data_IF_310680879658
#
_entry.id   IF_310680879658
#
_cell.length_a   1.000
_cell.length_b   1.000
_cell.length_c   1.000
_cell.angle_alpha   90.00
_cell.angle_beta   90.00
_cell.angle_gamma   90.00
#
_symmetry.space_group_name_H-M   'P 1'
#
loop_
_entity.id
_entity.type
_entity.pdbx_description
1 polymer ?
#
# COMPACT_ATOMS: atom_id res chain seq x y z
N UNK A 1 -36.66 -0.37 -11.71
CA UNK A 1 -36.71 -0.30 -10.03
C UNK A 1 -36.19 1.11 -9.75
N UNK A 2 -36.89 1.24 -8.36
CA UNK A 2 -35.92 2.67 -8.12
C UNK A 2 -35.01 2.12 -7.62
N UNK A 3 -33.83 2.64 -8.02
CA UNK A 3 -32.30 2.05 -7.28
C UNK A 3 -32.11 3.22 -5.56
N UNK A 4 -31.37 2.25 -4.32
CA UNK A 4 -31.07 2.87 -3.43
C UNK A 4 -30.28 4.09 -3.37
N UNK A 5 -30.21 4.99 -2.78
CA UNK A 5 -29.41 6.50 -2.59
C UNK A 5 -28.29 5.82 -1.34
N UNK A 6 -28.01 5.26 -0.87
CA UNK A 6 -27.71 4.69 0.66
C UNK A 6 -26.02 4.20 0.06
N UNK A 7 -25.20 4.70 0.53
CA UNK A 7 -23.91 4.72 0.25
C UNK A 7 -22.87 3.99 1.28
N UNK A 8 -22.03 3.96 1.23
CA UNK A 8 -20.79 2.89 1.94
C UNK A 8 -20.69 3.24 3.65
N UNK A 9 -20.94 5.01 3.09
CA UNK A 9 -20.76 5.76 4.73
C UNK A 9 -22.50 5.53 5.55
N UNK A 10 -23.60 5.29 4.62
CA UNK A 10 -24.61 4.24 5.67
C UNK A 10 -24.61 3.09 6.43
N UNK A 11 -23.28 2.35 5.77
CA UNK A 11 -23.06 1.17 6.58
C UNK A 11 -23.19 1.02 8.20
N UNK A 12 -24.35 0.82 8.96
CA UNK A 12 -24.25 -0.03 10.08
C UNK A 12 -24.44 -1.54 10.62
N UNK A 13 -23.41 -1.27 11.87
CA UNK A 13 -22.96 -2.88 11.94
C UNK A 13 -24.69 -4.01 11.97
N UNK A 14 -24.98 -5.29 11.89
CA UNK A 14 -25.43 -5.41 11.65
C UNK A 14 -27.01 -5.16 11.38
N UNK A 15 -26.98 -4.24 10.68
CA UNK A 15 -28.18 -3.58 10.00
C UNK A 15 -28.06 -4.15 8.42
N UNK A 16 -29.26 -4.49 8.04
CA UNK A 16 -29.57 -4.44 6.55
C UNK A 16 -29.68 -3.41 5.25
N UNK A 17 -28.85 -3.68 4.21
CA UNK A 17 -28.44 -2.28 3.39
C UNK A 17 -28.71 -2.78 2.34
N UNK A 18 -29.08 -1.96 1.31
CA UNK A 18 -29.19 -1.81 0.07
C UNK A 18 -27.90 -0.77 -0.93
N UNK A 19 -27.10 -1.10 -1.08
CA UNK A 19 -25.84 -0.11 -2.01
C UNK A 19 -26.25 -0.38 -3.59
N UNK A 20 -25.80 0.58 -4.23
CA UNK A 20 -25.57 0.58 -6.01
C UNK A 20 -24.13 0.53 -5.79
N UNK A 21 -23.06 -0.32 -6.43
CA UNK A 21 -21.36 -0.13 -6.79
C UNK A 21 -21.30 -0.73 -7.68
N UNK A 22 -20.18 -0.06 -8.21
CA UNK A 22 -19.15 -0.87 -9.24
C UNK A 22 -18.29 -1.77 -8.68
N UNK A 23 -18.02 -2.54 -9.80
CA UNK A 23 -17.33 -4.25 -8.71
C UNK A 23 -16.03 -3.43 -9.39
N UNK A 24 -14.81 -3.48 -8.20
CA UNK A 24 -13.27 -2.46 -8.76
C UNK A 24 -12.40 -4.12 -9.39
N UNK A 25 -13.06 -5.27 -8.10
CA UNK A 25 -12.13 -6.02 -8.36
C UNK A 25 -12.41 -7.44 -7.52
N UNK A 26 -12.37 -8.81 -8.30
CA UNK A 26 -12.81 -9.88 -7.47
C UNK A 26 -11.35 -10.63 -7.01
N UNK A 27 -11.59 -11.13 -5.58
CA UNK A 27 -10.22 -12.19 -5.18
C UNK A 27 -10.75 -13.01 -4.71
N UNK A 28 -10.37 -14.45 -5.32
CA UNK A 28 -10.42 -15.51 -4.36
C UNK A 28 -9.37 -15.91 -3.18
N UNK A 29 -9.20 -16.74 -2.43
CA UNK A 29 -8.19 -17.15 -1.25
C UNK A 29 -8.57 -16.88 -0.49
N UNK A 30 -7.48 -17.51 1.03
CA UNK A 30 -7.53 -16.92 1.94
C UNK A 30 -8.97 -18.05 3.10
N UNK A 31 -8.92 -17.34 4.34
CA UNK A 31 -10.45 -18.26 4.89
C UNK A 31 -11.12 -17.85 4.40
N UNK A 32 -12.03 -17.22 3.01
CA UNK A 32 -13.29 -16.91 2.65
C UNK A 32 -13.35 -17.05 0.86
N UNK A 33 -14.36 -17.10 0.50
CA UNK A 33 -14.08 -17.97 -0.58
C UNK A 33 -13.76 -16.76 -1.52
N UNK A 34 -14.37 -15.44 -1.84
CA UNK A 34 -14.15 -14.74 -2.33
C UNK A 34 -14.33 -13.45 -1.56
N UNK A 35 -13.46 -12.15 -1.86
CA UNK A 35 -13.62 -11.08 -1.55
C UNK A 35 -13.54 -9.91 -2.58
N UNK A 36 -14.69 -8.94 -2.48
CA UNK A 36 -14.85 -8.16 -3.78
C UNK A 36 -14.58 -6.72 -3.49
N UNK A 37 -14.13 -6.15 -3.87
CA UNK A 37 -13.93 -4.77 -3.84
C UNK A 37 -14.73 -3.99 -4.56
N UNK A 38 -15.82 -2.87 -3.88
CA UNK A 38 -16.53 -2.27 -4.55
C UNK A 38 -16.50 -0.83 -4.41
N UNK A 39 -16.52 -0.02 -5.29
CA UNK A 39 -17.12 1.41 -5.22
C UNK A 39 -18.39 1.66 -5.06
N UNK A 40 -18.98 2.71 -4.36
CA UNK A 40 -20.36 3.26 -4.31
C UNK A 40 -20.74 4.30 -5.84
N UNK A 41 -22.01 5.07 -5.49
CA UNK A 41 -22.18 5.68 -6.62
C UNK A 41 -21.78 7.13 -5.99
N UNK A 42 -21.03 7.77 -4.99
CA UNK A 42 -20.65 8.63 -4.55
C UNK A 42 -18.59 8.60 -4.43
N UNK A 43 -18.57 7.03 -4.99
CA UNK A 43 -16.94 7.05 -5.10
C UNK A 43 -16.37 6.28 -3.94
N UNK A 44 -17.19 6.19 -2.60
CA UNK A 44 -16.43 5.43 -1.63
C UNK A 44 -16.41 4.23 -1.85
N UNK A 45 -15.20 3.78 -1.21
CA UNK A 45 -14.57 1.72 -1.22
C UNK A 45 -15.34 1.32 -0.23
N UNK A 46 -15.72 0.17 -0.54
CA UNK A 46 -16.00 -0.62 0.67
C UNK A 46 -15.64 -2.49 -0.01
N UNK A 47 -15.95 -3.56 0.93
CA UNK A 47 -15.49 -4.65 0.36
C UNK A 47 -16.87 -6.00 0.75
N UNK A 48 -17.32 -6.68 -0.26
CA UNK A 48 -18.35 -7.60 0.47
C UNK A 48 -17.38 -9.02 0.42
N UNK A 49 -16.99 -9.27 1.64
CA UNK A 49 -16.45 -10.67 1.69
C UNK A 49 -17.61 -11.83 1.83
N UNK A 50 -17.71 -12.40 0.50
CA UNK A 50 -18.40 -13.78 0.69
C UNK A 50 -17.91 -15.33 1.42
N UNK A 51 -18.78 -15.77 2.18
CA UNK A 51 -17.39 -17.14 3.11
C UNK A 51 -18.20 -18.29 1.91
N UNK A 52 -17.68 -19.74 1.98
CA UNK A 52 -17.74 -20.85 1.52
C UNK A 52 -18.85 -21.36 1.58
N UNK A 53 -19.88 -20.88 2.76
CA UNK A 53 -21.40 -20.93 2.93
C UNK A 53 -22.48 -19.98 1.99
N UNK A 54 -21.91 -18.99 1.64
CA UNK A 54 -22.77 -17.73 1.06
C UNK A 54 -23.41 -18.59 -0.42
N UNK A 55 -24.24 -17.71 -0.81
CA UNK A 55 -24.70 -18.03 -1.88
C UNK A 55 -23.68 -17.27 -3.24
N UNK A 56 -23.85 -18.19 -4.57
CA UNK A 56 -22.86 -18.02 -5.54
C UNK A 56 -23.42 -16.79 -6.71
N UNK A 57 -22.05 -15.98 -7.04
CA UNK A 57 -22.58 -14.79 -7.72
C UNK A 57 -22.29 -15.07 -9.25
N UNK A 58 -22.19 -14.52 -10.22
CA UNK A 58 -21.58 -14.29 -11.42
C UNK A 58 -21.10 -12.70 -11.49
N UNK A 59 -20.44 -12.20 -10.64
CA UNK A 59 -19.94 -10.97 -11.16
C UNK A 59 -18.94 -10.67 -11.46
N UNK A 60 -18.58 -9.34 -12.47
CA UNK A 60 -17.83 -8.84 -13.48
C UNK A 60 -17.26 -7.91 -13.12
N UNK A 61 -15.88 -7.68 -12.66
CA UNK A 61 -15.08 -6.33 -12.83
C UNK A 61 -15.83 -5.33 -13.52
N UNK A 62 -15.56 -4.21 -13.43
CA UNK A 62 -15.77 -2.85 -14.01
C UNK A 62 -17.52 -3.01 -14.48
N UNK A 63 -18.13 -3.55 -14.05
CA UNK A 63 -19.41 -3.94 -13.78
C UNK A 63 -20.14 -3.08 -12.87
N UNK A 64 -21.45 -2.16 -13.10
CA UNK A 64 -22.63 -1.84 -11.74
C UNK A 64 -23.59 -3.26 -11.30
N UNK A 65 -23.62 -3.39 -10.20
CA UNK A 65 -24.97 -3.75 -9.59
C UNK A 65 -25.92 -3.43 -8.35
N UNK A 66 -26.85 -3.48 -8.24
CA UNK A 66 -27.29 -3.58 -7.01
C UNK A 66 -26.83 -4.72 -6.00
N UNK A 67 -26.55 -4.30 -4.83
CA UNK A 67 -26.70 -5.43 -3.88
C UNK A 67 -27.76 -5.11 -2.73
N UNK A 68 -28.54 -5.53 -2.50
CA UNK A 68 -29.74 -5.41 -2.31
C UNK A 68 -29.84 -6.73 -0.61
N UNK A 69 -30.09 -5.80 0.68
CA UNK A 69 -30.29 -6.43 1.67
C UNK A 69 -28.87 -7.59 2.30
N UNK A 70 -27.87 -6.51 1.67
CA UNK A 70 -26.49 -7.02 2.26
C UNK A 70 -26.37 -6.90 3.94
N UNK A 71 -25.78 -7.33 4.43
CA UNK A 71 -25.52 -7.46 5.68
C UNK A 71 -24.48 -6.29 6.12
N UNK A 72 -24.59 -5.07 7.16
CA UNK A 72 -23.76 -4.02 7.31
C UNK A 72 -22.53 -4.57 8.55
N UNK A 73 -21.17 -4.24 8.43
CA UNK A 73 -20.18 -4.78 9.06
C UNK A 73 -19.38 -3.37 9.50
N UNK A 74 -18.81 -3.22 10.82
CA UNK A 74 -18.12 -2.42 10.84
C UNK A 74 -17.17 -3.23 11.87
N UNK A 75 -15.89 -3.38 11.55
CA UNK A 75 -14.93 -4.18 11.88
C UNK A 75 -13.49 -2.87 11.72
N UNK A 76 -12.75 -2.64 12.73
CA UNK A 76 -12.07 -1.94 13.36
C UNK A 76 -12.32 -0.58 12.90
N UNK A 77 -13.78 -0.32 13.21
CA UNK A 77 -14.12 0.89 12.39
C UNK A 77 -14.25 1.28 10.75
N UNK A 78 -13.77 -0.03 10.29
CA UNK A 78 -14.44 0.25 8.96
C UNK A 78 -15.45 -0.67 8.37
N UNK A 79 -16.04 -0.04 7.20
CA UNK A 79 -17.48 -0.50 7.11
C UNK A 79 -17.92 -1.07 5.85
N UNK A 80 -17.84 -2.18 5.87
CA UNK A 80 -18.26 -3.42 5.32
C UNK A 80 -19.26 -3.79 4.93
N UNK A 81 -19.22 -4.96 3.73
CA UNK A 81 -20.99 -5.73 3.21
C UNK A 81 -20.63 -7.33 3.76
N UNK A 82 -21.44 -7.74 4.11
CA UNK A 82 -21.25 -9.35 4.57
C UNK A 82 -22.96 -9.64 3.91
N UNK A 83 -22.54 -11.21 3.58
CA UNK A 83 -23.25 -11.91 2.82
C UNK A 83 -24.73 -12.24 3.95
N UNK A 84 -25.94 -11.92 3.71
CA UNK A 84 -27.05 -11.85 4.44
C UNK A 84 -27.41 -13.45 4.49
N UNK A 85 -26.48 -14.58 4.60
CA UNK A 85 -26.81 -15.91 4.15
C UNK A 85 -28.35 -16.13 3.54
N UNK A 86 -28.43 -15.90 2.63
CA UNK A 86 -29.48 -16.05 1.70
C UNK A 86 -30.68 -14.97 1.10
N UNK A 87 -30.76 -13.85 2.14
CA UNK A 87 -31.64 -12.58 1.59
C UNK A 87 -31.14 -11.59 0.77
N UNK A 88 -29.84 -11.86 0.66
CA UNK A 88 -28.58 -10.78 0.05
C UNK A 88 -29.03 -11.49 -1.20
N UNK A 89 -29.53 -10.36 -2.50
CA UNK A 89 -29.68 -10.33 -4.29
C UNK A 89 -28.80 -9.40 -4.47
N UNK A 90 -28.34 -10.05 -5.51
CA UNK A 90 -27.57 -8.75 -6.43
C UNK A 90 -27.59 -9.12 -7.75
N UNK A 91 -27.96 -7.94 -8.62
CA UNK A 91 -28.55 -7.76 -10.04
C UNK A 91 -27.81 -6.71 -10.66
N UNK A 92 -27.48 -6.88 -11.97
CA UNK A 92 -26.50 -6.04 -12.94
C UNK A 92 -27.46 -5.07 -13.17
N UNK A 93 -26.76 -3.54 -12.92
CA UNK A 93 -27.89 -2.65 -13.28
C UNK A 93 -27.08 -1.48 -14.09
N UNK A 94 -27.54 -0.29 -14.68
CA UNK A 94 -26.58 0.28 -15.71
C UNK A 94 -26.52 1.13 -14.95
N UNK A 95 -24.93 1.99 -14.76
CA UNK A 95 -24.28 3.27 -14.37
C UNK A 95 -25.30 3.93 -13.97
N UNK A 96 -25.21 5.08 -12.88
CA UNK A 96 -26.12 5.35 -12.35
C UNK A 96 -25.98 6.99 -13.44
N UNK A 97 -26.68 7.48 -14.05
CA UNK A 97 -26.64 8.67 -14.84
C UNK A 97 -26.40 10.05 -14.07
N UNK A 98 -25.89 10.09 -12.86
CA UNK A 98 -25.04 10.86 -12.43
C UNK A 98 -23.59 10.83 -12.18
N UNK A 99 -22.94 9.57 -12.37
CA UNK A 99 -21.77 9.06 -12.30
C UNK A 99 -21.07 9.50 -13.64
N UNK A 100 -21.68 9.61 -14.91
CA UNK A 100 -21.22 9.92 -16.15
C UNK A 100 -21.39 11.52 -16.26
N UNK A 101 -21.67 12.12 -15.65
CA UNK A 101 -22.08 13.15 -16.12
C UNK A 101 -21.34 14.36 -15.54
N UNK A 102 -19.65 13.67 -14.41
CA UNK A 102 -18.80 14.85 -14.23
C UNK A 102 -17.36 14.46 -14.76
N UNK A 103 -17.43 13.36 -15.82
CA UNK A 103 -15.72 12.78 -16.12
C UNK A 103 -15.68 13.13 -18.10
N UNK A 104 -17.35 13.55 -18.22
CA UNK A 104 -16.67 13.85 -19.93
C UNK A 104 -17.92 15.13 -20.27
N UNK A 105 -17.70 16.53 -20.33
CA UNK A 105 -17.55 17.24 -21.19
C UNK A 105 -16.97 19.04 -20.33
N UNK A 106 -15.95 19.44 -21.10
CA UNK A 106 -15.37 20.77 -20.76
C UNK A 106 -14.56 20.77 -19.94
N UNK A 107 -13.23 20.38 -20.24
CA UNK A 107 -11.66 20.61 -20.22
C UNK A 107 -11.19 21.96 -21.40
N UNK A 108 -11.73 23.38 -21.20
CA UNK A 108 -11.24 23.92 -22.01
C UNK A 108 -9.06 23.57 -21.97
N UNK A 109 -8.68 24.11 -23.10
CA UNK A 109 -7.27 24.05 -22.99
C UNK A 109 -6.62 24.81 -21.97
N UNK A 110 -6.93 25.34 -21.10
CA UNK A 110 -6.32 26.40 -20.00
C UNK A 110 -6.82 26.30 -18.85
N UNK A 111 -7.18 24.65 -18.65
CA UNK A 111 -6.79 24.07 -17.17
C UNK A 111 -5.48 22.94 -17.39
N UNK A 112 -5.12 23.28 -18.24
CA UNK A 112 -3.63 22.12 -18.27
C UNK A 112 -2.36 23.23 -17.57
N UNK A 113 -2.69 23.98 -16.69
CA UNK A 113 -1.72 24.49 -16.27
C UNK A 113 -1.27 25.00 -14.34
N UNK A 114 -2.22 24.18 -14.30
CA UNK A 114 -2.08 23.80 -12.54
C UNK A 114 -1.13 22.49 -12.32
N UNK A 115 -0.16 22.71 -11.47
CA UNK A 115 1.25 21.38 -11.37
C UNK A 115 0.05 21.08 -10.74
N UNK A 116 -0.18 19.49 -11.01
CA UNK A 116 -0.98 18.45 -10.69
C UNK A 116 0.05 17.43 -10.40
N UNK A 117 1.36 17.48 -9.86
CA UNK A 117 2.27 16.73 -9.32
C UNK A 117 2.31 15.92 -8.70
N UNK A 118 2.60 14.51 -8.36
CA UNK A 118 2.26 13.83 -7.74
C UNK A 118 3.73 13.45 -7.52
N UNK A 119 4.02 12.82 -6.10
CA UNK A 119 5.04 12.10 -5.59
C UNK A 119 4.52 10.70 -4.91
N UNK A 120 4.86 9.60 -4.81
CA UNK A 120 4.95 8.24 -4.08
C UNK A 120 6.02 7.62 -3.58
N UNK A 121 5.76 7.33 -2.34
CA UNK A 121 6.73 6.37 -1.42
C UNK A 121 6.42 5.53 -0.92
N UNK A 122 7.52 4.11 -0.88
CA UNK A 122 7.21 3.07 0.38
C UNK A 122 8.10 3.04 0.18
N UNK A 123 8.17 2.79 2.36
CA UNK A 123 9.81 2.23 3.01
C UNK A 123 9.67 0.84 3.24
N UNK A 124 11.37 0.20 3.42
CA UNK A 124 11.81 -0.72 3.39
C UNK A 124 12.19 -0.99 4.95
N UNK A 125 12.19 -1.40 5.89
CA UNK A 125 12.85 -1.60 7.04
C UNK A 125 13.39 -3.20 7.45
N UNK A 126 14.45 -2.67 8.70
CA UNK A 126 15.03 -3.77 9.61
C UNK A 126 14.26 -4.01 10.98
N UNK A 127 14.64 -5.14 11.08
CA UNK A 127 13.84 -4.94 12.83
C UNK A 127 15.36 -5.00 13.60
N UNK A 128 15.04 -4.28 15.00
CA UNK A 128 16.11 -4.12 15.97
C UNK A 128 15.97 -5.19 16.82
N UNK A 129 14.80 -5.80 17.35
CA UNK A 129 14.33 -6.83 18.25
C UNK A 129 14.25 -8.15 17.26
N UNK A 130 14.38 -9.05 18.23
CA UNK A 130 13.70 -10.41 17.89
C UNK A 130 12.39 -10.68 17.21
N UNK A 131 12.41 -11.17 16.62
CA UNK A 131 11.20 -10.69 15.81
C UNK A 131 9.88 -11.58 16.43
N UNK A 132 9.84 -12.76 17.75
CA UNK A 132 8.79 -12.86 18.65
C UNK A 132 8.04 -11.51 19.46
N UNK A 133 9.19 -10.28 19.82
CA UNK A 133 9.18 -9.08 20.27
C UNK A 133 8.63 -8.02 19.43
N UNK A 134 8.67 -8.04 17.88
CA UNK A 134 8.34 -7.08 16.93
C UNK A 134 6.95 -6.86 17.11
N UNK A 135 7.24 -4.82 17.30
CA UNK A 135 5.96 -4.80 17.34
C UNK A 135 5.80 -3.18 16.46
N UNK A 136 5.29 -3.63 14.93
CA UNK A 136 5.59 -3.00 13.37
C UNK A 136 5.04 -1.77 13.52
N UNK A 137 4.02 -0.96 14.91
CA UNK A 137 3.51 0.27 14.95
C UNK A 137 4.62 0.64 16.07
N UNK A 138 5.82 -0.08 16.49
CA UNK A 138 6.92 1.00 17.22
C UNK A 138 8.20 1.18 16.63
N UNK A 139 8.65 2.37 16.55
CA UNK A 139 9.68 2.87 16.08
C UNK A 139 10.78 2.21 16.09
N UNK A 140 10.89 1.77 17.42
CA UNK A 140 12.17 1.24 18.21
C UNK A 140 12.53 -0.09 18.09
N UNK A 141 11.59 -0.63 17.16
CA UNK A 141 11.38 -2.00 16.91
C UNK A 141 12.32 -2.28 15.89
N UNK A 142 12.09 -1.09 14.57
CA UNK A 142 12.11 -0.76 12.84
C UNK A 142 13.45 0.38 12.90
N UNK A 143 14.11 -0.19 12.17
CA UNK A 143 14.77 0.91 11.60
C UNK A 143 14.82 0.95 9.94
N UNK A 144 14.93 2.16 9.13
CA UNK A 144 15.00 2.32 8.16
C UNK A 144 15.99 1.82 7.12
N UNK A 145 15.69 1.13 6.10
CA UNK A 145 16.40 -0.02 4.97
C UNK A 145 16.61 0.78 3.98
N UNK A 146 15.57 1.27 3.38
CA UNK A 146 15.33 2.07 2.14
C UNK A 146 14.06 2.72 1.89
N UNK A 147 14.03 3.75 0.95
CA UNK A 147 12.64 4.55 0.84
C UNK A 147 12.77 4.04 -1.06
N UNK A 148 11.59 3.48 -1.43
CA UNK A 148 11.09 3.61 -2.76
C UNK A 148 10.13 5.17 -2.88
N UNK A 149 10.52 5.29 -4.01
CA UNK A 149 10.21 6.95 -4.33
C UNK A 149 9.81 7.35 -5.98
N UNK A 150 9.03 7.79 -5.98
CA UNK A 150 8.35 7.98 -7.67
C UNK A 150 7.92 9.47 -7.88
N UNK A 151 7.57 9.77 -9.06
CA UNK A 151 7.16 11.10 -9.54
C UNK A 151 6.78 11.14 -10.46
N UNK A 152 5.43 11.97 -10.75
CA UNK A 152 4.75 12.03 -11.92
C UNK A 152 4.49 13.70 -11.81
N UNK A 153 5.08 14.48 -13.07
CA UNK A 153 4.68 15.38 -13.13
C UNK A 153 3.49 15.67 -13.65
N UNK A 154 2.89 15.56 -14.27
CA UNK A 154 1.31 15.39 -14.82
C UNK A 154 0.44 13.92 -14.61
N UNK A 155 -0.81 13.63 -14.67
CA UNK A 155 -1.47 12.26 -15.32
C UNK A 155 -1.34 11.57 -15.86
N UNK A 156 -0.58 11.92 -16.98
CA UNK A 156 -0.33 11.92 -18.38
C UNK A 156 1.31 11.88 -18.73
N UNK A 157 2.05 11.86 -17.63
CA UNK A 157 3.29 12.61 -17.66
C UNK A 157 4.63 10.81 -17.43
N UNK A 158 5.35 10.73 -17.63
CA UNK A 158 6.20 9.55 -17.74
C UNK A 158 6.33 9.76 -15.79
N UNK A 159 6.48 8.17 -15.16
CA UNK A 159 6.77 8.06 -13.84
C UNK A 159 8.30 7.84 -13.53
N UNK A 160 8.53 8.83 -13.02
CA UNK A 160 10.01 8.41 -12.47
C UNK A 160 10.24 7.93 -11.19
N UNK A 161 10.98 6.79 -10.92
CA UNK A 161 11.00 6.00 -10.31
C UNK A 161 12.52 5.75 -9.66
N UNK A 162 12.71 5.80 -8.46
CA UNK A 162 14.07 5.60 -7.62
C UNK A 162 14.43 4.76 -6.23
N UNK A 163 15.07 4.34 -5.91
CA UNK A 163 15.13 3.83 -4.46
C UNK A 163 16.67 4.48 -3.73
N UNK A 164 16.27 5.35 -2.17
CA UNK A 164 16.90 5.83 -1.54
C UNK A 164 17.71 4.79 -0.73
N UNK A 165 18.83 4.11 -0.52
CA UNK A 165 19.20 3.29 0.23
C UNK A 165 19.86 3.94 1.72
N UNK A 166 19.68 3.42 2.80
CA UNK A 166 20.58 3.50 4.08
C UNK A 166 22.28 2.69 3.81
N UNK A 167 22.79 3.10 4.19
CA UNK A 167 24.28 2.63 3.79
C UNK A 167 24.90 2.03 4.57
N UNK A 168 24.50 2.01 5.51
CA UNK A 168 25.36 0.89 7.61
C UNK A 168 24.36 1.58 8.52
N UNK A 169 24.16 0.83 9.79
CA UNK A 169 23.51 0.60 10.58
C UNK A 169 23.64 1.77 11.28
N UNK A 170 24.20 2.39 11.51
CA UNK A 170 24.58 4.06 11.77
C UNK A 170 23.44 4.90 12.31
N UNK A 171 23.19 5.92 13.23
CA UNK A 171 22.06 6.83 13.44
C UNK A 171 22.18 7.67 12.52
N UNK A 172 23.56 8.10 12.17
CA UNK A 172 24.03 8.75 11.07
C UNK A 172 23.74 7.97 9.36
N UNK A 173 23.99 7.22 9.28
CA UNK A 173 23.41 6.91 8.06
C UNK A 173 22.32 6.52 7.73
N UNK A 174 21.13 6.49 9.43
CA UNK A 174 19.64 6.69 8.87
C UNK A 174 19.28 8.12 8.51
N UNK A 175 19.72 9.32 9.60
CA UNK A 175 19.46 10.15 8.81
C UNK A 175 20.17 11.11 7.79
N UNK A 176 20.96 10.05 7.01
CA UNK A 176 21.54 10.91 6.03
C UNK A 176 20.44 10.74 4.88
N UNK A 177 20.08 9.04 5.02
CA UNK A 177 18.86 8.52 4.04
C UNK A 177 17.59 9.65 4.19
N UNK A 178 17.26 10.08 5.49
CA UNK A 178 15.73 10.66 5.82
C UNK A 178 16.03 12.01 4.80
N UNK A 179 17.37 12.77 4.92
CA UNK A 179 17.52 13.91 4.43
C UNK A 179 17.59 13.66 2.74
N UNK A 180 18.39 12.57 2.23
CA UNK A 180 18.45 12.15 0.83
C UNK A 180 16.70 12.42 0.44
N UNK A 181 15.64 11.36 1.29
CA UNK A 181 14.69 11.40 0.85
C UNK A 181 13.46 13.02 0.63
N UNK A 182 14.13 13.81 2.06
CA UNK A 182 13.94 15.24 2.10
C UNK A 182 14.20 15.82 0.65
N UNK A 183 15.69 15.65 0.52
CA UNK A 183 16.07 16.68 -0.87
C UNK A 183 15.18 16.30 -2.10
N UNK A 184 15.15 14.70 -2.01
CA UNK A 184 14.07 13.65 -3.47
C UNK A 184 12.89 14.89 -3.49
N UNK A 185 12.21 14.47 -2.32
CA UNK A 185 10.74 15.10 -2.47
C UNK A 185 10.70 16.74 -2.89
N UNK A 186 11.52 17.69 -2.44
CA UNK A 186 11.32 19.09 -2.13
C UNK A 186 11.85 19.41 -3.67
N UNK A 187 12.68 18.36 -4.51
CA UNK A 187 13.22 19.15 -5.97
C UNK A 187 12.22 18.88 -7.31
N UNK A 188 10.97 18.66 -6.59
CA UNK A 188 10.17 18.24 -7.63
C UNK A 188 8.89 18.48 -7.31
N UNK A 189 7.83 19.02 -8.40
CA UNK A 189 7.24 20.37 -8.06
C UNK A 189 6.03 19.23 -8.12
N UNK A 190 5.14 19.21 -7.29
CA UNK A 190 4.11 18.23 -6.70
C UNK A 190 3.98 19.05 -5.35
N UNK A 191 2.18 18.63 -5.72
CA UNK A 191 1.74 18.75 -4.13
C UNK A 191 0.88 17.95 -3.52
N UNK A 192 0.90 16.51 -4.01
CA UNK A 192 0.43 15.23 -3.09
C UNK A 192 1.43 14.01 -3.33
N UNK A 193 1.07 13.22 -2.13
CA UNK A 193 1.64 12.87 -1.51
C UNK A 193 0.85 11.13 -1.84
N UNK A 194 1.27 10.12 -2.76
CA UNK A 194 0.61 8.62 -2.52
C UNK A 194 1.37 8.03 -1.56
N UNK A 195 0.80 7.08 -1.10
CA UNK A 195 0.70 5.91 -0.31
C UNK A 195 0.12 4.83 -0.55
N UNK A 196 0.20 3.88 -0.01
CA UNK A 196 -0.22 2.64 0.43
C UNK A 196 0.08 1.99 2.04
N UNK A 197 -1.19 2.41 2.77
CA UNK A 197 -1.22 2.27 4.20
C UNK A 197 -0.12 2.79 4.99
N UNK A 198 -0.31 4.48 4.33
CA UNK A 198 1.03 5.46 4.56
C UNK A 198 1.15 5.82 5.57
N UNK A 199 0.55 5.53 7.07
CA UNK A 199 0.74 6.41 7.90
C UNK A 199 1.62 5.31 8.83
N UNK A 200 1.69 4.02 8.51
CA UNK A 200 3.02 3.27 8.94
C UNK A 200 4.32 4.13 8.66
N UNK A 201 4.55 4.40 6.83
CA UNK A 201 5.73 4.67 6.13
C UNK A 201 5.82 6.62 6.55
N UNK A 202 4.60 7.09 7.16
CA UNK A 202 5.18 8.62 7.46
C UNK A 202 4.71 8.28 8.88
N UNK A 203 4.66 7.61 9.59
CA UNK A 203 5.35 7.32 10.72
C UNK A 203 6.49 7.03 11.35
N UNK A 204 6.54 5.93 10.87
CA UNK A 204 8.59 5.18 11.06
C UNK A 204 9.32 6.65 10.37
N UNK A 205 9.09 6.92 9.14
CA UNK A 205 10.16 8.44 8.93
C UNK A 205 10.21 9.25 9.93
N UNK A 206 8.70 9.82 10.86
CA UNK A 206 8.90 11.16 11.74
C UNK A 206 9.59 10.31 12.60
N UNK A 207 9.51 9.01 13.45
CA UNK A 207 9.59 8.51 14.74
C UNK A 207 11.13 8.00 14.33
N UNK A 208 11.59 7.35 13.31
CA UNK A 208 12.79 7.40 12.95
C UNK A 208 13.92 8.52 12.49
N UNK A 209 13.66 9.62 12.55
CA UNK A 209 14.44 10.68 12.43
C UNK A 209 14.40 11.62 13.91
N UNK A 210 13.50 11.31 14.70
CA UNK A 210 13.74 11.56 16.27
C UNK A 210 14.56 10.86 17.12
N UNK A 211 14.46 9.68 16.89
CA UNK A 211 15.18 8.36 17.65
C UNK A 211 16.51 8.54 16.77
N UNK A 212 17.37 9.12 15.57
CA UNK A 212 18.30 8.97 15.60
C UNK A 212 19.50 10.09 15.15
N UNK A 213 18.29 11.20 15.19
CA UNK A 213 18.72 12.66 16.11
C UNK A 213 19.16 12.85 17.49
N UNK A 214 17.85 12.23 18.24
CA UNK A 214 18.72 11.73 20.08
C UNK A 214 19.64 10.97 20.20
N UNK A 215 20.18 10.13 19.24
CA UNK A 215 21.38 9.33 19.26
C UNK A 215 22.44 9.75 18.74
N UNK A 216 22.21 11.31 18.10
CA UNK A 216 23.41 12.06 17.97
C UNK A 216 23.75 13.53 18.28
N UNK A 217 23.95 13.55 19.68
CA UNK A 217 23.11 14.83 20.22
C UNK A 217 23.69 16.09 19.71
N UNK A 218 24.93 16.33 19.16
CA UNK A 218 25.92 17.29 18.73
C UNK A 218 25.73 17.06 16.94
N UNK A 219 25.28 17.03 16.57
CA UNK A 219 24.96 17.04 14.77
C UNK A 219 23.53 17.86 14.88
N UNK A 220 23.20 17.95 13.87
CA UNK A 220 22.50 19.39 13.63
C UNK A 220 20.68 18.53 13.67
N UNK A 221 20.06 19.19 14.43
CA UNK A 221 18.78 18.56 14.78
C UNK A 221 17.13 19.07 13.59
N UNK A 222 18.08 19.76 12.85
CA UNK A 222 17.04 20.29 11.61
C UNK A 222 16.34 19.18 10.77
N UNK A 223 16.63 17.57 10.77
CA UNK A 223 16.41 16.64 10.13
C UNK A 223 14.76 16.82 10.36
N UNK A 224 14.38 16.84 12.37
CA UNK A 224 13.05 16.06 12.42
C UNK A 224 11.98 17.73 11.93
N UNK A 225 12.70 18.66 12.01
CA UNK A 225 11.68 19.94 12.11
C UNK A 225 11.83 19.55 10.09
N UNK A 226 12.33 19.43 9.46
CA UNK A 226 12.63 19.40 8.05
C UNK A 226 11.16 18.19 7.54
N UNK A 227 11.57 16.90 8.25
CA UNK A 227 10.66 15.93 7.68
C UNK A 227 8.88 16.61 8.15
N UNK A 228 8.80 17.45 9.10
CA UNK A 228 6.95 17.86 9.68
C UNK A 228 7.16 19.13 8.55
N UNK A 229 7.77 19.73 8.41
CA UNK A 229 7.63 20.95 7.30
C UNK A 229 7.08 20.35 6.30
N UNK A 230 8.12 19.37 5.51
CA UNK A 230 7.68 18.54 4.06
C UNK A 230 6.41 17.66 3.97
N UNK A 231 5.69 17.38 4.87
CA UNK A 231 5.23 16.84 4.79
C UNK A 231 3.89 17.44 5.17
N UNK A 232 4.03 18.57 5.84
CA UNK A 232 2.97 19.35 5.95
C UNK A 232 2.51 20.43 5.19
N UNK A 233 3.25 20.09 3.68
CA UNK A 233 3.04 21.04 2.42
C UNK A 233 2.65 19.61 1.40
N UNK A 234 2.46 18.86 1.65
CA UNK A 234 1.76 17.80 0.61
C UNK A 234 0.30 17.49 1.23
N UNK A 235 -0.64 17.43 -0.06
CA UNK A 235 -1.60 16.32 0.29
C UNK A 235 -1.65 15.02 0.30
N UNK A 236 -1.50 14.30 1.68
CA UNK A 236 -1.70 12.88 1.76
C UNK A 236 -3.03 12.26 1.29
N UNK A 237 -2.33 11.24 0.66
CA UNK A 237 -3.71 10.54 -0.37
C UNK A 237 -3.14 9.00 -0.36
N UNK A 238 -3.66 8.71 0.66
CA UNK A 238 -3.37 6.93 1.61
C UNK A 238 -4.56 6.15 0.42
N UNK A 239 -3.56 5.61 -0.88
CA UNK A 239 -4.92 4.68 -1.29
C UNK A 239 -5.01 3.67 -1.25
N UNK A 240 -4.77 3.39 0.74
CA UNK A 240 -5.24 1.70 1.15
C UNK A 240 -6.55 1.47 1.08
N UNK A 241 -6.57 0.09 0.54
CA UNK A 241 -7.83 -0.51 0.27
C UNK A 241 -8.35 -1.06 1.61
N UNK A 242 -9.15 -1.10 2.54
CA UNK A 242 -9.19 -1.68 3.88
C UNK A 242 -9.64 -3.36 3.78
N UNK A 243 -8.60 -4.39 4.58
CA UNK A 243 -8.63 -5.62 4.34
C UNK A 243 -8.01 -6.23 3.12
N UNK A 244 -7.26 -5.37 1.95
CA UNK A 244 -6.75 -5.52 0.87
C UNK A 244 -5.20 -5.30 0.96
N UNK A 245 -3.84 -6.19 0.48
CA UNK A 245 -2.77 -5.40 -0.16
C UNK A 245 -2.66 -4.99 -1.33
N UNK A 246 -1.45 -4.13 -1.14
CA UNK A 246 -1.11 -3.86 -2.99
C UNK A 246 -1.54 -4.52 -4.11
N UNK A 247 -0.88 -5.30 -3.90
CA UNK A 247 -0.75 -6.34 -4.70
C UNK A 247 -2.48 -7.14 -5.27
N UNK A 248 -3.01 -7.03 -4.31
CA UNK A 248 -4.35 -7.31 -4.48
C UNK A 248 -5.10 -6.51 -5.33
N UNK A 249 -5.04 -5.42 -5.20
CA UNK A 249 -6.12 -3.70 -5.77
C UNK A 249 -5.00 -3.62 -7.22
N UNK A 250 -3.60 -3.52 -7.12
CA UNK A 250 -3.16 -3.34 -8.18
C UNK A 250 -2.15 -4.49 -9.19
N UNK A 251 -1.67 -3.74 -10.25
CA UNK A 251 -0.53 -4.74 -10.88
C UNK A 251 0.73 -5.03 -10.35
N UNK A 252 0.82 -5.34 -9.38
CA UNK A 252 2.42 -5.36 -8.62
C UNK A 252 3.04 -6.24 -9.75
N UNK A 253 4.71 -5.68 -9.80
CA UNK A 253 5.36 -6.51 -11.19
C UNK A 253 6.20 -7.52 -9.34
N UNK A 254 5.95 -9.13 -9.77
CA UNK A 254 6.88 -9.68 -8.91
C UNK A 254 8.50 -9.96 -8.75
N UNK A 255 8.57 -9.75 -7.69
CA UNK A 255 9.89 -10.01 -7.34
C UNK A 255 10.51 -11.36 -6.93
N UNK A 256 11.49 -11.79 -7.70
CA UNK A 256 11.54 -13.59 -7.47
C UNK A 256 13.21 -13.57 -6.84
N UNK A 257 13.04 -14.05 -5.38
CA UNK A 257 14.39 -13.91 -4.78
C UNK A 257 15.79 -14.91 -5.61
N UNK A 258 15.22 -16.30 -5.67
CA UNK A 258 15.68 -17.41 -6.18
C UNK A 258 16.40 -17.20 -7.56
N UNK A 259 16.39 -16.74 -8.47
CA UNK A 259 16.79 -15.92 -9.35
C UNK A 259 18.51 -14.87 -9.00
N UNK A 260 17.89 -15.16 -8.27
CA UNK A 260 19.45 -13.60 -7.55
C UNK A 260 20.75 -14.59 -6.92
N UNK A 261 22.12 -14.28 -7.10
CA UNK A 261 22.78 -14.79 -6.91
C UNK A 261 23.81 -14.61 -5.28
N UNK A 262 22.79 -14.35 -4.29
CA UNK A 262 23.45 -13.85 -3.04
C UNK A 262 23.68 -14.83 -2.32
N UNK A 263 23.29 -16.00 -2.44
CA UNK A 263 23.20 -17.17 -1.12
C UNK A 263 22.33 -17.50 -0.38
N UNK A 264 21.45 -16.71 0.17
CA UNK A 264 20.50 -17.29 1.19
C UNK A 264 19.32 -17.45 0.75
N UNK A 265 18.17 -18.69 1.59
CA UNK A 265 17.14 -19.23 1.22
C UNK A 265 16.32 -18.25 2.33
N UNK A 266 14.78 -18.38 1.36
CA UNK A 266 13.95 -17.50 2.25
C UNK A 266 13.47 -18.65 3.41
N UNK A 267 13.13 -19.61 2.57
CA UNK A 267 12.78 -20.95 3.76
C UNK A 267 13.13 -20.78 4.82
N UNK A 268 14.77 -20.53 5.59
CA UNK A 268 15.32 -20.32 6.81
C UNK A 268 14.20 -19.80 7.74
N UNK A 269 14.43 -18.34 7.38
CA UNK A 269 13.36 -17.51 8.37
C UNK A 269 12.20 -18.02 8.29
N UNK A 270 11.15 -18.49 7.14
CA UNK A 270 10.03 -18.64 7.41
C UNK A 270 9.48 -19.58 7.99
N UNK A 271 10.33 -20.58 8.56
CA UNK A 271 9.88 -21.50 8.92
C UNK A 271 9.89 -21.02 10.70
N UNK A 272 10.25 -20.37 10.93
CA UNK A 272 10.23 -19.33 12.27
C UNK A 272 8.81 -18.49 12.00
N UNK A 273 8.88 -17.60 11.04
CA UNK A 273 7.65 -17.17 10.82
C UNK A 273 6.44 -18.00 11.34
N UNK A 274 5.93 -18.91 11.12
CA UNK A 274 5.41 -19.79 10.78
C UNK A 274 5.09 -20.43 11.89
N UNK A 275 6.12 -20.87 12.56
CA UNK A 275 6.29 -21.08 14.25
C UNK A 275 5.45 -19.89 15.23
N UNK A 276 6.02 -18.79 14.38
CA UNK A 276 5.26 -17.54 15.25
C UNK A 276 3.87 -17.03 15.28
N UNK A 277 3.34 -17.62 13.63
CA UNK A 277 1.40 -17.42 13.24
C UNK A 277 1.75 -16.36 12.60
N UNK A 278 2.90 -15.67 11.72
CA UNK A 278 3.40 -14.31 11.54
C UNK A 278 3.65 -14.69 9.57
N UNK A 279 3.09 -15.78 9.62
CA UNK A 279 3.47 -16.50 7.98
C UNK A 279 2.23 -16.55 7.50
N UNK A 280 1.89 -16.20 5.94
CA UNK A 280 0.62 -16.71 5.40
C UNK A 280 0.64 -18.28 4.95
N UNK A 281 -0.52 -18.69 6.25
CA UNK A 281 -0.72 -20.09 6.22
C UNK A 281 -0.69 -21.15 4.42
N UNK A 282 -1.31 -20.02 3.68
CA UNK A 282 -1.42 -20.63 2.18
C UNK A 282 -0.13 -21.11 1.51
N UNK A 283 0.90 -19.98 1.67
CA UNK A 283 1.75 -19.68 1.16
C UNK A 283 3.08 -20.67 1.50
N UNK A 284 3.51 -21.64 0.03
CA UNK A 284 4.33 -22.45 0.35
C UNK A 284 5.40 -21.32 1.13
N UNK A 285 6.32 -22.87 1.93
CA UNK A 285 8.13 -21.95 2.13
C UNK A 285 8.79 -21.42 1.61
N UNK A 286 8.60 -22.25 -0.02
CA UNK A 286 10.55 -22.44 -0.69
C UNK A 286 9.32 -21.41 -1.74
N UNK A 287 8.20 -20.55 -1.65
CA UNK A 287 7.75 -19.79 -2.63
C UNK A 287 8.83 -19.02 -3.06
N UNK A 288 9.36 -18.72 -4.34
CA UNK A 288 10.26 -17.57 -4.85
C UNK A 288 9.83 -16.24 -4.65
N UNK A 289 8.50 -16.11 -4.77
CA UNK A 289 8.19 -14.61 -4.57
C UNK A 289 8.51 -13.61 -3.25
N UNK A 290 8.94 -12.81 -3.20
CA UNK A 290 9.69 -12.07 -1.97
C UNK A 290 7.95 -11.08 -1.83
N UNK A 291 8.02 -10.97 -0.30
CA UNK A 291 6.96 -10.52 0.43
C UNK A 291 7.43 -9.14 1.62
N UNK A 292 7.20 -8.67 1.98
CA UNK A 292 7.72 -7.21 2.92
C UNK A 292 8.21 -8.54 4.13
N UNK A 293 7.76 -9.09 4.62
CA UNK A 293 8.15 -10.35 5.81
C UNK A 293 9.65 -10.65 5.33
N UNK A 294 10.23 -10.44 4.41
CA UNK A 294 11.57 -11.37 3.47
C UNK A 294 12.29 -10.28 3.80
N UNK A 295 12.07 -9.13 3.31
CA UNK A 295 13.22 -7.78 3.49
C UNK A 295 13.68 -7.37 3.99
N UNK A 296 13.35 -7.46 5.44
CA UNK A 296 14.18 -7.53 6.89
C UNK A 296 15.61 -8.21 7.25
N UNK A 297 15.23 -9.88 6.44
CA UNK A 297 16.64 -10.72 6.44
C UNK A 297 17.27 -9.96 5.37
N UNK A 298 16.96 -9.89 4.43
CA UNK A 298 17.66 -9.08 3.10
C UNK A 298 18.34 -8.24 3.29
N UNK A 299 17.70 -7.17 3.85
CA UNK A 299 17.75 -5.73 4.07
C UNK A 299 19.54 -5.71 5.12
N UNK A 300 18.96 -6.93 5.81
CA UNK A 300 20.09 -7.04 7.10
C UNK A 300 21.67 -7.57 6.69
N UNK A 301 21.13 -7.99 5.46
CA UNK A 301 22.54 -8.96 5.17
C UNK A 301 23.41 -7.80 3.56
N UNK A 302 22.34 -7.22 3.03
CA UNK A 302 23.04 -6.24 2.26
C UNK A 302 23.62 -5.35 2.76
N UNK A 303 23.09 -5.14 4.68
CA UNK A 303 24.00 -3.88 5.13
C UNK A 303 25.39 -4.51 5.72
N UNK A 304 25.71 -5.71 5.99
CA UNK A 304 26.58 -6.18 6.65
C UNK A 304 27.57 -6.73 5.06
N UNK A 305 26.90 -7.13 4.33
CA UNK A 305 27.71 -7.12 3.07
C UNK A 305 28.77 -5.86 2.17
N UNK A 306 29.94 -6.49 2.21
CA UNK A 306 31.10 -5.71 1.06
C UNK A 306 30.42 -5.31 0.14
N UNK A 307 30.24 -3.64 0.26
CA UNK A 307 30.18 -3.15 -1.46
C UNK A 307 30.65 -3.70 -2.26
N UNK A 308 30.53 -3.31 -3.89
CA UNK A 308 30.65 -3.97 -5.05
C UNK A 308 31.05 -5.26 -4.40
N UNK A 309 30.80 -6.41 -4.12
CA UNK A 309 30.54 -7.93 -3.66
C UNK A 309 29.08 -8.11 -4.85
N UNK A 310 29.50 -9.54 -5.32
CA UNK A 310 28.74 -10.30 -6.26
C UNK A 310 27.22 -10.05 -5.11
N UNK A 311 27.27 -10.49 -3.79
CA UNK A 311 25.77 -10.90 -3.02
C UNK A 311 25.67 -9.07 -2.43
N UNK A 312 26.23 -8.31 -2.26
CA UNK A 312 26.18 -6.57 -2.17
C UNK A 312 25.08 -6.19 -3.44
N UNK A 313 25.76 -6.69 -4.64
CA UNK A 313 24.53 -6.34 -6.12
C UNK A 313 23.90 -6.67 -6.07
N UNK A 314 24.04 -8.05 -6.19
CA UNK A 314 22.53 -8.81 -5.91
C UNK A 314 21.67 -8.60 -5.23
N UNK A 315 21.68 -8.23 -4.18
CA UNK A 315 21.08 -7.76 -2.79
C UNK A 315 20.47 -6.20 -3.17
N UNK A 316 21.09 -5.91 -3.67
CA UNK A 316 20.95 -4.25 -3.68
C UNK A 316 19.53 -4.28 -4.77
N UNK A 317 20.22 -5.12 -6.22
CA UNK A 317 19.33 -4.91 -7.20
C UNK A 317 17.96 -5.88 -6.83
N UNK A 318 17.88 -6.69 -6.15
CA UNK A 318 16.28 -7.37 -5.63
C UNK A 318 15.69 -6.74 -4.51
N UNK A 319 16.60 -6.04 -3.86
CA UNK A 319 15.48 -5.15 -3.37
C UNK A 319 15.08 -4.11 -3.50
N UNK A 320 15.94 -3.53 -4.75
CA UNK A 320 15.45 -2.26 -5.66
C UNK A 320 14.36 -2.62 -6.29
N UNK A 321 14.50 -4.05 -6.98
CA UNK A 321 13.11 -4.36 -7.57
C UNK A 321 12.14 -4.13 -6.90
N UNK A 322 12.13 -4.78 -5.70
CA UNK A 322 11.04 -5.53 -4.85
C UNK A 322 10.05 -3.45 -4.72
N UNK A 323 10.69 -3.13 -3.81
CA UNK A 323 10.65 -1.24 -3.34
C UNK A 323 10.26 -0.56 -4.58
N UNK A 324 10.94 -0.46 -6.02
CA UNK A 324 10.13 -0.03 -7.26
C UNK A 324 8.98 -0.44 -7.58
N UNK A 325 8.65 -1.81 -7.36
CA UNK A 325 7.32 -2.39 -7.63
C UNK A 325 6.36 -2.36 -6.69
N UNK A 326 6.59 -1.62 -5.43
CA UNK A 326 5.49 -1.06 -4.40
C UNK A 326 5.07 0.28 -4.69
N UNK A 327 5.85 0.97 -5.41
CA UNK A 327 5.84 2.43 -5.53
C UNK A 327 4.58 2.98 -7.08
N UNK A 328 5.20 2.41 -8.12
CA UNK A 328 4.84 2.62 -9.62
C UNK A 328 3.42 2.24 -9.67
N UNK A 329 2.90 1.14 -8.96
CA UNK A 329 1.51 1.02 -9.15
C UNK A 329 0.59 1.89 -8.61
N UNK A 330 1.37 2.75 -7.43
CA UNK A 330 0.27 4.02 -6.96
C UNK A 330 -0.09 4.66 -7.83
N UNK A 331 0.67 5.43 -9.12
CA UNK A 331 0.19 6.04 -9.70
C UNK A 331 -0.99 5.73 -10.66
N UNK A 332 -1.19 4.57 -11.34
CA UNK A 332 -2.36 3.98 -11.50
C UNK A 332 -3.31 3.74 -11.04
N UNK A 333 -2.95 3.48 -10.08
CA UNK A 333 -4.37 3.16 -8.80
C UNK A 333 -5.27 4.47 -8.85
N UNK A 334 -3.89 5.78 -8.36
CA UNK A 334 -4.76 7.53 -8.37
C UNK A 334 -5.46 7.39 -9.31
N UNK A 335 -5.27 7.27 -10.56
CA UNK A 335 -6.22 7.21 -11.90
C UNK A 335 -6.51 6.85 -12.29
N UNK A 336 -7.30 5.40 -11.46
CA UNK A 336 -8.64 4.65 -11.53
C UNK A 336 -9.67 5.29 -10.72
N UNK A 337 -9.34 6.06 -9.47
CA UNK A 337 -10.19 6.50 -8.82
C UNK A 337 -9.96 7.99 -8.99
N UNK A 338 -9.75 8.41 -9.86
CA UNK A 338 -10.55 9.95 -10.37
C UNK A 338 -11.19 9.84 -11.69
#
# INVERSE_FOLDING_TARGET
>A
MKLPTSVVDDIEEGTKISIVAQVDSIHKGGNVRERILLTDIDGNTTTLTLFEGSPQYELTEDQWYLFQDANGNVYNGQKELEPNYGDLSIEPVDPPEDLISTNAENKTPEDLNTADGRLALDIETIQTVDEAELDLSNSDHLELLCVGVGYQPHPSGQIETDVLFREELSPTAEIDLINELCDWLETRDANTLLTYNGEFDLGHIRGRAKLASQALPQQDRNVVERVEDLFSQLTHDDLMRPGFSLETVADVPKTYWDIYKHGMDATDWRYRQKELGIFDEDRPLDDPIISGSDIPYFGRELLNSTKGTTKYRTLYEMIYQYAVSDVEPLFELKSRNS
#
